data_IF_937097359936
#
_entry.id   IF_937097359936
#
_cell.length_a   1.000
_cell.length_b   1.000
_cell.length_c   1.000
_cell.angle_alpha   90.00
_cell.angle_beta   90.00
_cell.angle_gamma   90.00
#
_symmetry.space_group_name_H-M   'P 1'
#
loop_
_entity.id
_entity.type
_entity.pdbx_description
1 polymer ?
#
# COMPACT_ATOMS: atom_id res chain seq x y z
N UNK A 1 -9.51 16.36 -4.53
CA UNK A 1 -9.00 15.16 -3.93
C UNK A 1 -10.47 14.25 -3.77
N UNK A 2 -11.32 14.99 -2.78
CA UNK A 2 -12.88 14.65 -2.40
C UNK A 2 -13.71 13.25 -3.51
N UNK A 3 -13.53 14.32 -4.82
CA UNK A 3 -14.52 13.68 -5.99
C UNK A 3 -13.84 12.69 -6.62
N UNK A 4 -12.27 12.62 -6.68
CA UNK A 4 -11.03 11.23 -7.10
C UNK A 4 -11.46 10.18 -6.14
N UNK A 5 -11.81 10.38 -4.87
CA UNK A 5 -11.22 9.65 -4.14
C UNK A 5 -12.45 8.16 -4.23
N UNK A 6 -13.50 8.56 -4.44
CA UNK A 6 -14.20 6.70 -4.70
C UNK A 6 -13.57 5.85 -6.27
N UNK A 7 -13.00 6.74 -7.16
CA UNK A 7 -12.35 6.31 -8.37
C UNK A 7 -11.51 5.33 -7.99
N UNK A 8 -10.36 6.25 -6.96
CA UNK A 8 -9.15 5.79 -6.88
C UNK A 8 -9.31 5.11 -5.55
N UNK A 9 -9.98 4.30 -4.61
CA UNK A 9 -10.47 3.10 -4.54
C UNK A 9 -10.79 2.22 -5.14
N UNK A 10 -11.83 2.27 -5.87
CA UNK A 10 -12.22 1.51 -7.26
C UNK A 10 -11.32 1.00 -7.59
N UNK A 11 -10.20 1.73 -8.39
CA UNK A 11 -9.10 1.60 -9.03
C UNK A 11 -7.62 0.24 -8.36
N UNK A 12 -7.70 0.66 -6.99
CA UNK A 12 -6.65 -0.14 -5.90
C UNK A 12 -7.94 -1.37 -6.27
N UNK A 13 -9.50 -1.67 -5.71
CA UNK A 13 -10.14 -2.73 -5.76
C UNK A 13 -10.33 -3.84 -6.84
N UNK A 14 -9.88 -2.96 -8.00
CA UNK A 14 -9.85 -3.75 -9.58
C UNK A 14 -8.63 -4.42 -9.44
N UNK A 15 -7.91 -3.68 -9.36
CA UNK A 15 -6.32 -4.09 -9.89
C UNK A 15 -5.72 -5.19 -8.66
N UNK A 16 -6.49 -5.21 -7.34
CA UNK A 16 -5.96 -5.94 -6.41
C UNK A 16 -5.82 -7.46 -6.80
N UNK A 17 -4.98 -8.39 -6.12
CA UNK A 17 -4.97 -9.41 -5.83
C UNK A 17 -6.16 -9.86 -5.54
N UNK A 18 -7.40 -10.63 -6.05
CA UNK A 18 -8.78 -11.14 -6.16
C UNK A 18 -7.99 -12.54 -5.25
N UNK A 19 -7.28 -13.10 -4.70
CA UNK A 19 -6.83 -13.82 -3.43
C UNK A 19 -6.64 -13.25 -2.77
N UNK A 20 -6.08 -11.83 -2.54
CA UNK A 20 -5.76 -11.22 -1.17
C UNK A 20 -4.80 -11.75 -0.35
N UNK A 21 -3.83 -12.49 -1.35
CA UNK A 21 -2.62 -13.38 -0.66
C UNK A 21 -1.32 -11.99 -0.31
N UNK A 22 -1.53 -10.76 -1.09
CA UNK A 22 -0.48 -9.50 -1.57
C UNK A 22 -0.93 -8.76 -1.34
N UNK A 23 -0.70 -7.84 -0.68
CA UNK A 23 -1.25 -5.91 -0.22
C UNK A 23 -1.11 -4.88 -1.90
N UNK A 24 -1.88 -4.46 -1.80
CA UNK A 24 -2.46 -3.30 -2.91
C UNK A 24 -1.11 -2.79 -2.31
N UNK A 25 0.00 -2.37 -3.60
CA UNK A 25 1.17 -1.40 -3.55
C UNK A 25 0.46 -0.26 -3.70
N UNK A 26 0.99 1.08 -2.97
CA UNK A 26 0.81 2.32 -2.83
C UNK A 26 2.46 3.00 -2.79
N UNK A 27 2.87 3.62 -3.56
CA UNK A 27 4.20 4.14 -4.24
C UNK A 27 3.64 6.01 -3.15
N UNK A 28 4.52 6.24 -2.54
CA UNK A 28 4.30 7.31 -1.69
C UNK A 28 5.55 8.80 -1.77
N UNK A 29 5.82 8.66 -3.08
CA UNK A 29 7.04 9.56 -3.56
C UNK A 29 7.07 11.54 -3.59
N UNK A 30 5.49 11.95 -3.82
CA UNK A 30 5.19 13.25 -3.68
C UNK A 30 4.40 13.77 -2.44
N UNK A 31 4.22 13.19 -1.30
CA UNK A 31 3.47 13.49 -0.27
C UNK A 31 3.88 13.44 0.68
N UNK A 32 5.00 13.14 1.01
CA UNK A 32 5.60 13.26 2.42
C UNK A 32 6.90 15.50 2.51
N UNK A 33 7.34 15.44 3.57
CA UNK A 33 8.05 16.17 3.82
C UNK A 33 9.67 16.10 2.94
N UNK A 34 10.16 17.00 1.71
CA UNK A 34 9.49 18.89 2.32
C UNK A 34 8.41 19.01 0.78
N UNK A 35 7.86 18.29 0.21
CA UNK A 35 7.20 18.60 -0.88
C UNK A 35 6.32 19.47 -0.39
N UNK A 36 5.51 18.77 0.65
CA UNK A 36 3.61 19.51 0.72
C UNK A 36 4.11 19.54 2.76
N UNK A 37 3.52 20.77 3.24
CA UNK A 37 3.73 20.96 4.57
C UNK A 37 2.63 20.21 5.39
N UNK A 38 2.93 19.62 6.85
CA UNK A 38 1.77 19.22 7.18
C UNK A 38 0.52 19.54 7.12
N UNK A 39 0.07 21.10 7.02
CA UNK A 39 -1.08 21.55 6.82
C UNK A 39 -2.01 21.00 5.65
N UNK A 40 -1.27 20.97 5.02
CA UNK A 40 -1.87 20.27 3.27
C UNK A 40 -1.83 18.67 3.60
N UNK A 41 -1.04 17.79 4.10
CA UNK A 41 -1.19 16.60 4.68
C UNK A 41 -2.16 16.31 5.05
N UNK A 42 -2.41 17.19 6.47
CA UNK A 42 -3.51 16.99 7.33
C UNK A 42 -4.98 16.97 6.74
N UNK A 43 -5.21 18.31 5.91
CA UNK A 43 -6.64 18.93 5.33
C UNK A 43 -6.86 18.34 3.67
N UNK A 44 -5.97 17.68 3.08
CA UNK A 44 -6.04 17.58 1.94
C UNK A 44 -5.40 15.92 1.49
N UNK A 45 -4.52 15.94 1.56
CA UNK A 45 -4.00 14.21 1.61
C UNK A 45 -4.76 13.62 2.45
N UNK A 46 -4.27 13.50 4.31
CA UNK A 46 -4.55 12.32 4.85
C UNK A 46 -6.51 12.45 4.98
N UNK A 47 -6.67 13.71 5.19
CA UNK A 47 -8.05 13.73 4.91
C UNK A 47 -8.86 12.54 3.96
N UNK A 48 -8.23 12.96 2.95
CA UNK A 48 -8.53 11.95 1.69
C UNK A 48 -8.36 10.59 1.53
N UNK A 49 -7.00 9.93 1.75
CA UNK A 49 -6.39 8.73 1.86
C UNK A 49 -6.50 8.10 2.54
N UNK A 50 -6.87 8.19 4.09
CA UNK A 50 -6.98 7.61 5.36
C UNK A 50 -8.62 6.98 4.73
N UNK A 51 -9.77 7.60 4.73
CA UNK A 51 -10.81 6.69 4.24
C UNK A 51 -11.03 5.76 3.42
N UNK A 52 -9.93 5.91 2.11
CA UNK A 52 -9.72 5.03 1.40
C UNK A 52 -8.98 3.82 1.52
N UNK A 53 -7.62 3.71 2.83
CA UNK A 53 -7.35 2.94 3.02
C UNK A 53 -8.74 2.02 4.08
N UNK A 54 -8.97 2.59 4.94
CA UNK A 54 -10.24 1.80 5.68
C UNK A 54 -11.60 1.55 4.91
N UNK A 55 -12.05 1.71 4.50
CA UNK A 55 -12.51 1.02 2.59
C UNK A 55 -11.86 0.11 2.40
N UNK A 56 -10.94 0.00 2.20
CA UNK A 56 -9.99 -0.91 1.04
C UNK A 56 -9.86 -2.15 2.42
N UNK A 57 -9.62 -1.85 3.99
CA UNK A 57 -9.09 -2.66 4.65
C UNK A 57 -10.72 -3.40 4.73
N UNK A 58 -11.89 -2.51 4.75
CA UNK A 58 -13.28 -3.42 5.08
C UNK A 58 -13.72 -4.34 4.21
N UNK A 59 -12.91 -4.12 2.83
CA UNK A 59 -13.31 -4.94 1.82
C UNK A 59 -11.92 -6.70 2.05
N UNK A 60 -11.61 -6.39 2.86
CA UNK A 60 -10.18 -7.62 3.21
C UNK A 60 -8.83 -6.60 2.61
N UNK A 61 -8.44 -5.73 2.38
CA UNK A 61 -7.41 -5.62 1.28
C UNK A 61 -6.39 -4.85 2.49
N UNK A 62 -5.25 -5.52 2.42
CA UNK A 62 -3.83 -4.77 2.94
C UNK A 62 -3.78 -3.73 2.06
N UNK A 63 -2.81 -2.97 2.53
CA UNK A 63 -2.31 -1.74 1.51
C UNK A 63 -0.45 -1.20 2.20
N UNK A 64 0.37 -1.99 1.16
CA UNK A 64 1.69 -1.50 1.26
C UNK A 64 2.08 -0.09 1.39
N UNK A 65 2.26 0.74 2.41
CA UNK A 65 2.71 1.92 2.10
C UNK A 65 4.58 1.69 1.77
N UNK A 66 4.50 2.06 0.50
CA UNK A 66 5.82 2.09 -0.12
C UNK A 66 6.30 3.66 0.38
N UNK A 67 6.35 3.87 1.58
CA UNK A 67 6.84 5.21 2.35
C UNK A 67 8.26 6.03 1.96
N UNK A 68 8.60 6.47 0.33
CA UNK A 68 9.25 7.00 -0.14
C UNK A 68 9.78 8.74 0.29
N UNK A 69 11.02 8.47 0.74
CA UNK A 69 11.41 9.62 1.30
C UNK A 69 11.33 9.78 3.10
N UNK A 70 10.99 10.75 3.57
CA UNK A 70 10.73 10.94 5.01
C UNK A 70 9.53 11.24 5.60
N UNK A 71 8.94 9.65 6.18
CA UNK A 71 7.90 10.16 6.58
C UNK A 71 7.60 10.15 8.40
N UNK A 72 8.72 10.37 8.95
CA UNK A 72 8.84 10.32 10.16
C UNK A 72 7.95 11.45 10.89
N UNK A 73 7.77 12.98 10.21
CA UNK A 73 6.98 14.08 11.21
C UNK A 73 4.88 12.90 10.63
N UNK A 74 4.50 12.17 9.94
CA UNK A 74 3.16 11.99 10.05
C UNK A 74 3.06 10.51 10.23
N UNK A 75 3.87 10.16 11.19
CA UNK A 75 4.16 8.73 12.03
C UNK A 75 2.52 8.35 12.19
N UNK A 76 2.33 9.40 13.39
CA UNK A 76 1.44 9.97 14.38
C UNK A 76 -0.35 9.86 13.55
N UNK A 77 -0.44 10.49 12.36
CA UNK A 77 -1.52 10.13 11.61
C UNK A 77 -1.94 8.63 10.71
N UNK A 78 -0.40 8.31 10.61
CA UNK A 78 -0.80 6.50 10.35
C UNK A 78 -0.35 5.37 11.72
N UNK A 79 -1.00 6.26 12.36
CA UNK A 79 -0.89 4.95 13.69
C UNK A 79 -2.39 5.25 13.82
N UNK A 80 -3.14 6.39 13.67
CA UNK A 80 -5.12 6.53 13.17
C UNK A 80 -5.09 5.03 12.58
N UNK A 81 -4.64 4.49 11.54
CA UNK A 81 -5.37 3.17 10.79
C UNK A 81 -5.74 2.08 11.74
N UNK A 82 -6.35 1.46 11.07
CA UNK A 82 -6.84 0.03 11.73
C UNK A 82 -5.75 -0.99 11.93
N UNK A 83 -5.64 -1.58 12.83
CA UNK A 83 -4.33 -2.64 13.08
C UNK A 83 -4.00 -3.76 11.85
N UNK A 84 -3.09 -3.51 11.39
CA UNK A 84 -2.79 -4.52 10.55
C UNK A 84 -3.22 -4.44 8.69
N UNK A 85 -3.89 -3.08 9.29
CA UNK A 85 -4.85 -2.73 7.68
C UNK A 85 -3.37 -1.98 6.48
N UNK A 86 -2.28 -2.32 6.98
CA UNK A 86 -0.84 -1.62 6.66
C UNK A 86 0.15 -2.44 6.88
N UNK A 87 0.90 -2.44 5.53
CA UNK A 87 2.67 -2.65 5.44
C UNK A 87 3.26 -1.91 5.55
N UNK A 88 4.42 -0.80 6.49
CA UNK A 88 4.60 0.41 6.41
C UNK A 88 6.24 0.21 5.58
N UNK A 89 6.55 0.58 4.57
CA UNK A 89 8.20 0.16 4.12
C UNK A 89 8.88 1.18 4.04
N UNK A 90 10.02 1.65 5.10
CA UNK A 90 10.97 2.63 5.36
C UNK A 90 12.02 2.82 4.14
N UNK A 91 12.00 4.41 3.62
CA UNK A 91 12.86 4.53 3.15
C UNK A 91 13.75 5.03 4.20
N UNK A 92 13.41 6.99 4.03
CA UNK A 92 14.54 7.38 5.05
C UNK A 92 13.94 7.92 6.11
N UNK A 93 12.44 7.39 6.58
CA UNK A 93 12.31 7.92 8.14
C UNK A 93 13.66 7.15 8.93
N UNK A 94 13.17 7.57 10.35
CA UNK A 94 13.88 7.29 11.48
C UNK A 94 13.30 5.67 11.79
N UNK A 95 14.27 4.70 11.67
CA UNK A 95 13.41 3.29 11.97
C UNK A 95 13.30 2.82 13.11
N UNK A 96 14.17 3.45 14.36
CA UNK A 96 13.28 3.20 15.85
C UNK A 96 11.94 4.12 15.92
N UNK A 97 12.00 5.21 15.83
CA UNK A 97 10.87 6.48 15.85
C UNK A 97 9.79 5.33 15.27
N UNK A 98 9.96 5.03 13.91
CA UNK A 98 8.64 4.17 13.26
C UNK A 98 8.27 2.93 14.02
N UNK A 99 9.05 2.45 14.29
CA UNK A 99 8.94 1.16 15.26
C UNK A 99 8.13 1.47 16.35
N UNK A 100 8.85 2.51 17.09
CA UNK A 100 7.90 3.05 18.27
C UNK A 100 6.46 3.34 17.94
N UNK A 101 6.09 3.95 16.72
CA UNK A 101 5.00 4.62 16.82
C UNK A 101 4.23 3.37 15.84
N UNK A 102 4.67 2.89 14.86
CA UNK A 102 3.80 1.77 13.84
C UNK A 102 4.21 0.70 13.98
N UNK A 103 4.97 0.21 14.78
CA UNK A 103 5.73 -1.43 14.65
C UNK A 103 4.42 -2.11 15.90
N UNK A 104 3.98 -1.77 16.50
CA UNK A 104 3.04 -3.10 17.28
C UNK A 104 2.15 -3.09 16.58
N UNK A 105 1.36 -2.32 15.85
CA UNK A 105 0.40 -2.28 15.42
C UNK A 105 0.02 -2.74 13.37
N UNK A 106 1.62 -1.98 12.56
CA UNK A 106 1.44 -2.77 11.34
C UNK A 106 3.13 -3.32 11.33
N UNK A 107 2.66 -4.37 10.09
CA UNK A 107 4.24 -4.92 9.52
C UNK A 107 5.20 -3.48 8.86
N UNK A 108 5.85 -3.97 9.78
CA UNK A 108 7.33 -3.04 8.39
C UNK A 108 8.06 -3.45 7.66
N UNK A 109 8.59 -3.02 7.08
CA UNK A 109 9.83 -3.56 6.34
C UNK A 109 10.30 -2.07 5.74
N UNK A 110 11.53 -2.53 5.13
CA UNK A 110 13.09 -1.89 4.39
C UNK A 110 13.78 -1.14 5.47
N UNK A 111 13.90 0.06 5.21
CA UNK A 111 15.06 0.82 6.53
C UNK A 111 17.00 0.23 6.27
N UNK A 112 16.92 -1.00 5.20
CA UNK A 112 18.56 -1.11 4.97
C UNK A 112 19.24 -0.32 3.75
N UNK A 113 19.66 1.19 4.19
CA UNK A 113 19.88 1.74 2.93
C UNK A 113 20.77 1.34 1.83
N UNK A 114 20.27 1.81 0.46
CA UNK A 114 20.27 1.43 -0.57
C UNK A 114 21.85 1.66 -1.07
N UNK A 115 22.32 3.04 -0.71
CA UNK A 115 23.92 3.44 -0.63
C UNK A 115 24.99 2.45 0.11
N UNK A 116 24.46 1.52 1.05
CA UNK A 116 24.84 0.38 1.76
C UNK A 116 25.52 -0.35 0.84
N UNK A 117 24.21 -0.71 0.17
CA UNK A 117 24.50 -2.19 -1.01
C UNK A 117 25.32 -1.31 -2.29
N UNK A 118 24.99 -0.63 -2.40
CA UNK A 118 26.04 0.15 -3.32
C UNK A 118 27.72 0.34 -3.09
N UNK A 119 27.80 1.16 -2.14
CA UNK A 119 29.76 2.02 -1.71
C UNK A 119 30.03 0.68 -0.69
N UNK A 120 29.11 -0.17 0.17
CA UNK A 120 29.36 -0.40 1.56
C UNK A 120 30.28 -1.91 1.62
N UNK A 121 30.89 -2.53 2.68
CA UNK A 121 31.57 -3.94 2.70
C UNK A 121 30.34 -4.68 2.40
N UNK A 122 30.37 -6.30 2.32
CA UNK A 122 29.58 -6.81 2.78
C UNK A 122 29.57 -7.33 4.68
N UNK A 123 30.36 -6.57 5.46
CA UNK A 123 30.48 -6.74 6.64
C UNK A 123 29.48 -5.58 7.18
N UNK A 124 30.19 -4.23 6.41
CA UNK A 124 29.19 -3.32 7.09
C UNK A 124 27.48 -3.79 6.90
N UNK A 125 26.84 -4.18 5.79
CA UNK A 125 25.71 -4.73 5.63
C UNK A 125 25.24 -5.86 6.45
N UNK A 126 26.21 -7.01 7.09
CA UNK A 126 26.04 -7.93 7.88
C UNK A 126 25.56 -7.04 9.20
N UNK A 127 26.24 -6.15 9.91
CA UNK A 127 26.18 -5.53 10.91
C UNK A 127 25.19 -3.99 11.00
N UNK A 128 24.39 -4.41 9.64
CA UNK A 128 23.37 -2.78 9.87
C UNK A 128 21.82 -3.90 9.69
N UNK A 129 22.04 -4.96 8.95
CA UNK A 129 21.16 -6.33 9.09
C UNK A 129 20.67 -6.60 10.81
N UNK A 130 22.02 -6.56 11.25
CA UNK A 130 22.30 -7.47 12.66
C UNK A 130 21.32 -6.20 13.83
N UNK A 131 21.93 -4.87 13.45
CA UNK A 131 20.92 -3.54 14.08
C UNK A 131 19.76 -3.61 13.96
N UNK A 132 18.98 -3.99 12.64
CA UNK A 132 17.80 -3.40 12.39
C UNK A 132 17.12 -5.04 13.34
N UNK A 133 17.60 -6.08 12.81
CA UNK A 133 16.87 -7.35 13.57
C UNK A 133 17.13 -7.20 15.16
N UNK A 134 18.15 -6.76 15.94
CA UNK A 134 17.81 -6.44 16.96
C UNK A 134 16.78 -5.70 17.83
N UNK A 135 16.64 -4.40 16.92
CA UNK A 135 15.86 -3.02 17.68
C UNK A 135 14.08 -2.99 16.95
N UNK A 136 13.99 -3.84 16.03
CA UNK A 136 12.70 -3.38 15.52
C UNK A 136 12.46 -4.95 15.10
N UNK A 137 13.28 -6.23 14.96
CA UNK A 137 12.45 -7.15 14.49
C UNK A 137 12.36 -8.04 15.14
N UNK A 138 12.80 -8.10 16.36
CA UNK A 138 12.93 -9.07 17.59
C UNK A 138 11.93 -9.58 17.91
N UNK A 139 10.60 -8.54 17.98
CA UNK A 139 9.24 -9.10 18.37
C UNK A 139 8.08 -9.45 17.10
N UNK A 140 8.48 -10.13 16.17
CA UNK A 140 7.97 -10.49 14.96
C UNK A 140 7.41 -8.66 14.13
N UNK A 141 6.74 -8.99 12.91
CA UNK A 141 6.46 -8.17 12.41
C UNK A 141 7.09 -7.33 11.66
N UNK A 142 7.95 -7.38 10.88
CA UNK A 142 9.07 -7.24 10.10
C UNK A 142 9.99 -7.57 9.26
N UNK A 143 9.66 -7.10 7.90
CA UNK A 143 10.18 -7.50 6.59
C UNK A 143 11.39 -6.74 6.28
N UNK A 144 12.71 -7.82 6.33
CA UNK A 144 13.75 -7.06 5.87
C UNK A 144 13.43 -6.70 4.43
N UNK A 145 14.17 -5.85 4.43
CA UNK A 145 14.33 -4.88 2.44
C UNK A 145 15.34 -4.11 1.99
N UNK A 146 15.41 -3.48 1.13
CA UNK A 146 15.97 -2.14 0.98
C UNK A 146 15.56 -0.97 1.35
N UNK A 147 15.59 0.28 1.25
CA UNK A 147 15.13 1.26 1.71
C UNK A 147 13.93 1.55 0.39
N UNK A 148 14.85 1.69 -0.66
CA UNK A 148 14.29 1.49 -2.15
C UNK A 148 14.31 0.51 -2.98
N UNK A 149 14.14 1.11 -4.13
CA UNK A 149 14.54 0.10 -5.20
C UNK A 149 15.77 -0.11 -5.55
N UNK A 150 16.38 -1.43 -4.94
CA UNK A 150 17.40 -1.75 -5.69
C UNK A 150 18.02 -1.32 -7.02
N UNK A 151 19.53 -0.88 -7.02
CA UNK A 151 19.09 0.12 -8.22
C UNK A 151 20.78 -0.90 -9.28
N UNK A 152 20.80 -0.87 -10.31
CA UNK A 152 22.18 -1.38 -11.28
C UNK A 152 23.78 -1.47 -10.68
N UNK A 153 23.56 -0.24 -9.49
CA UNK A 153 24.99 0.10 -9.04
C UNK A 153 25.05 -0.93 -7.37
N UNK A 154 24.18 -1.34 -7.12
CA UNK A 154 24.15 -2.66 -5.99
C UNK A 154 25.75 -3.21 -6.00
N UNK A 155 26.17 -3.90 -5.12
CA UNK A 155 27.15 -5.13 -5.44
C UNK A 155 26.69 -6.39 -4.91
N UNK A 156 26.63 -7.41 -5.89
CA UNK A 156 25.69 -8.27 -5.45
C UNK A 156 26.37 -9.27 -4.25
N UNK A 157 27.80 -8.99 -3.75
CA UNK A 157 28.14 -9.41 -2.80
C UNK A 157 27.39 -9.40 -1.68
N UNK A 158 27.39 -7.48 -1.82
CA UNK A 158 26.35 -7.31 -0.44
C UNK A 158 25.12 -7.38 -0.35
N UNK A 159 24.09 -7.69 -1.52
CA UNK A 159 22.98 -8.16 -1.82
C UNK A 159 23.02 -9.62 -1.19
N UNK A 160 23.70 -10.28 -1.70
CA UNK A 160 23.95 -11.71 -1.09
C UNK A 160 24.11 -11.65 0.49
N UNK A 161 24.99 -10.82 0.97
CA UNK A 161 25.42 -10.69 2.67
C UNK A 161 24.25 -10.33 3.41
N UNK A 162 23.32 -9.29 2.67
CA UNK A 162 21.93 -8.35 3.37
C UNK A 162 21.05 -10.17 3.75
N UNK A 163 21.15 -11.16 2.46
CA UNK A 163 19.98 -12.28 1.90
C UNK A 163 20.08 -13.04 2.99
N UNK A 164 21.74 -13.49 3.18
CA UNK A 164 22.54 -14.85 3.82
C UNK A 164 22.40 -14.49 5.19
N UNK A 165 22.64 -13.17 5.52
CA UNK A 165 22.95 -12.87 6.82
C UNK A 165 21.42 -12.92 7.63
N UNK A 166 20.58 -12.62 7.08
CA UNK A 166 18.83 -12.31 7.14
C UNK A 166 18.21 -13.48 8.05
N UNK A 167 18.70 -14.64 6.57
CA UNK A 167 18.14 -15.48 6.82
C UNK A 167 18.50 -16.66 7.70
N UNK A 168 19.65 -16.50 8.12
CA UNK A 168 20.95 -17.05 9.21
C UNK A 168 20.33 -16.73 10.34
N UNK A 169 20.54 -15.31 10.80
CA UNK A 169 20.18 -14.82 12.39
C UNK A 169 18.93 -13.78 12.11
N UNK A 170 18.19 -13.46 11.41
CA UNK A 170 16.93 -13.16 11.81
C UNK A 170 15.64 -14.21 11.66
N UNK A 171 15.61 -14.90 12.20
CA UNK A 171 15.30 -16.30 12.94
C UNK A 171 14.34 -15.66 13.83
N UNK A 172 13.00 -15.75 13.81
CA UNK A 172 11.78 -15.83 15.08
C UNK A 172 12.16 -17.20 15.19
N UNK A 173 12.11 -17.35 17.51
CA UNK A 173 11.89 -18.01 17.99
C UNK A 173 11.10 -18.72 17.73
N UNK A 174 10.92 -19.95 17.30
CA UNK A 174 9.22 -20.73 17.49
C UNK A 174 8.71 -20.87 18.77
N UNK A 175 8.72 -19.68 19.30
CA UNK A 175 7.03 -19.38 20.39
C UNK A 175 6.06 -20.63 20.34
N UNK A 176 5.76 -21.23 21.36
CA UNK A 176 4.71 -22.08 21.15
C UNK A 176 3.12 -21.63 21.04
N UNK A 177 3.15 -20.43 20.65
CA UNK A 177 1.64 -20.05 20.04
C UNK A 177 1.61 -20.33 18.63
N UNK A 178 0.63 -21.34 17.96
CA UNK A 178 0.50 -21.19 16.94
C UNK A 178 0.23 -19.79 16.10
N UNK A 179 0.40 -19.57 14.87
CA UNK A 179 -0.21 -18.73 14.22
C UNK A 179 -1.48 -18.64 14.57
N UNK A 180 -2.32 -18.56 15.25
CA UNK A 180 -3.67 -18.13 15.16
C UNK A 180 -3.33 -17.12 14.02
N UNK A 181 -4.44 -17.83 12.57
CA UNK A 181 -4.46 -16.71 12.07
C UNK A 181 -5.85 -15.80 12.50
N UNK A 182 -5.24 -14.64 13.16
CA UNK A 182 -6.19 -13.48 13.78
C UNK A 182 -6.94 -13.22 12.45
N UNK A 183 -8.08 -13.93 13.02
CA UNK A 183 -9.64 -13.66 11.97
C UNK A 183 -9.39 -12.33 11.49
N UNK A 184 -8.74 -12.46 9.73
CA UNK A 184 -8.96 -11.02 9.30
C UNK A 184 -9.84 -10.62 9.34
N UNK A 185 -9.16 -9.24 9.98
CA UNK A 185 -10.62 -8.55 11.39
C UNK A 185 -12.09 -8.19 10.81
N UNK A 186 -12.71 -8.49 11.95
CA UNK A 186 -13.88 -8.23 11.92
C UNK A 186 -14.32 -6.57 10.90
N UNK A 187 -15.30 -6.77 10.02
CA UNK A 187 -15.77 -5.97 9.04
C UNK A 187 -15.51 -5.04 9.89
N UNK A 188 -14.84 -4.17 9.71
CA UNK A 188 -14.22 -2.43 9.90
C UNK A 188 -15.19 -2.07 9.62
N UNK A 189 -16.53 -1.22 10.14
CA UNK A 189 -17.20 -0.29 9.75
C UNK A 189 -16.77 0.96 10.57
N UNK A 190 -16.18 1.83 9.86
CA UNK A 190 -16.04 3.09 10.04
C UNK A 190 -17.15 4.46 9.28
N UNK A 191 -18.49 4.51 10.41
CA UNK A 191 -19.71 5.18 9.74
C UNK A 191 -19.28 6.74 9.46
N UNK A 192 -17.77 7.42 9.75
CA UNK A 192 -17.74 8.44 9.50
C UNK A 192 -16.78 8.50 8.23
N UNK A 193 -16.06 7.17 7.75
CA UNK A 193 -15.33 6.95 6.53
C UNK A 193 -16.15 7.10 5.38
N UNK A 194 -17.21 7.77 5.30
CA UNK A 194 -18.12 8.09 3.80
C UNK A 194 -17.20 8.65 2.54
N UNK A 195 -17.12 8.03 1.68
CA UNK A 195 -16.48 8.70 0.80
C UNK A 195 -17.52 9.48 -0.05
N UNK A 196 -17.67 10.41 -0.82
CA UNK A 196 -18.46 11.12 -1.19
C UNK A 196 -18.67 10.57 -2.85
N UNK A 197 -20.27 10.13 -2.64
CA UNK A 197 -20.91 9.76 -3.78
C UNK A 197 -20.95 10.50 -5.03
N UNK A 198 -19.83 9.65 -5.90
CA UNK A 198 -19.60 10.37 -7.42
C UNK A 198 -20.95 10.37 -8.24
N UNK A 199 -20.85 11.60 -9.25
CA UNK A 199 -22.19 11.47 -10.39
C UNK A 199 -22.18 9.71 -11.00
N UNK A 200 -21.18 9.97 -11.74
CA UNK A 200 -20.69 8.75 -12.29
C UNK A 200 -20.70 7.19 -11.64
N UNK A 201 -20.71 6.10 -11.12
CA UNK A 201 -20.58 4.60 -10.37
C UNK A 201 -18.69 4.91 -10.71
N UNK A 202 -18.05 4.61 -9.76
CA UNK A 202 -16.83 4.04 -10.00
C UNK A 202 -16.46 2.86 -10.77
N UNK A 203 -15.56 2.68 -11.80
CA UNK A 203 -15.57 1.43 -12.71
C UNK A 203 -16.15 1.35 -14.00
N UNK A 204 -17.00 2.53 -13.76
CA UNK A 204 -17.76 3.13 -15.16
C UNK A 204 -17.22 4.21 -16.04
N UNK A 205 -16.83 4.72 -17.19
CA UNK A 205 -16.96 5.69 -17.85
C UNK A 205 -17.83 6.05 -18.40
N UNK A 206 -19.02 5.09 -18.89
CA UNK A 206 -20.58 4.99 -19.54
C UNK A 206 -21.57 4.74 -19.17
N UNK A 207 -22.43 5.05 -18.16
CA UNK A 207 -23.23 3.55 -17.46
C UNK A 207 -24.00 2.99 -18.87
N UNK A 208 -24.05 1.92 -18.39
CA UNK A 208 -25.57 1.63 -19.23
C UNK A 208 -26.44 1.97 -19.62
N UNK A 209 -26.99 2.47 -19.05
CA UNK A 209 -28.50 3.57 -18.58
C UNK A 209 -28.57 4.60 -19.66
N UNK A 210 -27.09 5.00 -19.91
CA UNK A 210 -26.90 6.15 -20.90
C UNK A 210 -26.72 5.78 -21.95
N UNK A 211 -25.84 4.53 -22.26
CA UNK A 211 -25.31 3.94 -23.97
C UNK A 211 -27.18 3.41 -24.40
N UNK A 212 -27.65 3.29 -23.53
CA UNK A 212 -29.19 2.69 -24.26
C UNK A 212 -30.11 3.47 -24.63
N UNK A 213 -29.79 4.89 -24.19
CA UNK A 213 -30.49 5.83 -25.14
C UNK A 213 -30.18 6.47 -26.39
N UNK A 214 -29.22 5.97 -26.62
CA UNK A 214 -28.31 6.14 -27.86
C UNK A 214 -28.68 4.70 -28.84
N UNK A 215 -29.31 4.25 -28.28
CA UNK A 215 -29.69 2.44 -29.30
C UNK A 215 -31.31 2.49 -29.44
N UNK A 216 -31.88 3.00 -30.72
CA UNK A 216 -33.23 3.01 -31.17
C UNK A 216 -33.97 1.24 -30.79
N UNK A 217 -33.59 0.27 -31.14
CA UNK A 217 -33.92 -0.83 -31.04
C UNK A 217 -32.97 -1.55 -30.98
N UNK A 218 -33.08 -2.89 -29.81
CA UNK A 218 -32.04 -4.09 -29.97
C UNK A 218 -32.74 -5.23 -30.32
N UNK A 219 -32.17 -5.53 -31.20
CA UNK A 219 -32.07 -6.90 -31.89
C UNK A 219 -31.54 -8.20 -31.38
N UNK A 220 -32.02 -8.71 -29.94
CA UNK A 220 -32.09 -9.89 -29.42
C UNK A 220 -32.01 -9.95 -27.87
N UNK A 221 -30.59 -10.35 -27.12
CA UNK A 221 -30.40 -10.62 -25.89
C UNK A 221 -30.10 -9.47 -25.18
N UNK A 222 -31.10 -8.25 -24.48
CA UNK A 222 -29.89 -6.57 -24.08
C UNK A 222 -29.54 -7.39 -22.91
N UNK A 223 -29.79 -8.20 -22.25
CA UNK A 223 -28.94 -8.91 -21.14
C UNK A 223 -27.22 -9.17 -21.35
N UNK A 224 -27.06 -9.86 -22.76
CA UNK A 224 -25.61 -10.10 -22.92
C UNK A 224 -25.07 -8.73 -23.49
N UNK A 225 -26.12 -7.63 -24.20
CA UNK A 225 -25.20 -6.45 -24.60
C UNK A 225 -24.96 -5.65 -23.68
N UNK A 226 -25.70 -5.66 -22.77
CA UNK A 226 -25.01 -4.87 -21.34
C UNK A 226 -23.82 -5.31 -20.73
N UNK A 227 -23.95 -6.72 -20.47
CA UNK A 227 -22.83 -6.94 -20.11
C UNK A 227 -21.51 -6.76 -20.81
N UNK A 228 -22.07 -7.31 -21.99
CA UNK A 228 -20.51 -6.75 -22.97
C UNK A 228 -19.74 -5.15 -22.68
N UNK A 229 -21.26 -4.80 -22.97
CA UNK A 229 -20.86 -3.16 -22.80
C UNK A 229 -19.68 -2.70 -21.91
N UNK A 230 -20.91 -2.78 -20.37
CA UNK A 230 -20.12 -2.94 -18.69
C UNK A 230 -18.63 -3.42 -18.81
N UNK A 231 -18.80 -4.54 -19.61
CA UNK A 231 -17.25 -5.37 -19.48
C UNK A 231 -16.08 -4.19 -20.61
N UNK A 232 -16.47 -3.94 -21.61
CA UNK A 232 -15.64 -3.11 -22.00
C UNK A 232 -15.31 -1.82 -21.53
N UNK A 233 -16.50 -0.97 -21.05
CA UNK A 233 -16.33 0.37 -20.56
C UNK A 233 -15.72 0.34 -19.23
N UNK A 234 -15.18 -0.83 -18.57
CA UNK A 234 -14.82 -1.00 -17.31
C UNK A 234 -13.64 -1.01 -17.77
N UNK A 235 -12.64 -1.38 -18.95
CA UNK A 235 -11.65 -1.94 -19.29
C UNK A 235 -10.92 -0.09 -20.00
N UNK A 236 -12.07 0.48 -20.38
CA UNK A 236 -11.53 1.73 -20.92
C UNK A 236 -11.42 2.90 -19.55
N UNK A 237 -12.51 2.46 -18.40
CA UNK A 237 -12.00 3.32 -17.35
C UNK A 237 -11.40 2.92 -16.40
N UNK A 238 -10.38 1.48 -16.56
CA UNK A 238 -8.87 1.08 -16.23
C UNK A 238 -8.36 1.83 -17.04
N UNK A 239 -8.35 2.16 -18.01
CA UNK A 239 -7.37 2.79 -18.85
C UNK A 239 -6.76 3.71 -18.43
N UNK A 240 -7.97 5.10 -18.49
CA UNK A 240 -8.29 5.94 -17.94
C UNK A 240 -7.36 6.37 -16.60
N UNK A 241 -7.86 5.71 -15.80
CA UNK A 241 -7.33 5.78 -14.25
C UNK A 241 -6.16 5.14 -14.19
N UNK A 242 -5.66 4.03 -14.66
CA UNK A 242 -4.50 3.22 -14.14
C UNK A 242 -3.58 3.64 -15.27
N UNK A 243 -4.12 4.05 -16.26
CA UNK A 243 -2.78 4.61 -17.00
C UNK A 243 -2.70 5.70 -17.73
N UNK A 244 -3.51 6.22 -18.36
CA UNK A 244 -3.44 7.94 -18.34
C UNK A 244 -3.38 8.91 -16.88
N UNK A 245 -4.06 8.57 -16.01
CA UNK A 245 -3.49 9.40 -14.69
C UNK A 245 -2.68 8.96 -13.67
N UNK A 246 -2.07 7.67 -13.58
CA UNK A 246 -1.47 7.24 -12.14
C UNK A 246 0.00 7.52 -12.86
N UNK A 247 0.62 8.46 -13.71
CA UNK A 247 2.00 9.13 -13.52
C UNK A 247 1.93 10.11 -13.09
#
# INVERSE_FOLDING_TARGET
CEALAPHLAEVARMTADPEKKVPIGFWMHRTSIPFISMNHFKNIHWRTLKPIIEELWSHGHQVLFYAEGDWTPHLDSFAELPEGSIVFHIDRSDVSETHGKLGRRFCLSGGLPNWLLTIGTPDEVRRYCKKIIDTVASDGGYIMDASAIIQNDAQVENVKAMTDFTRNYGKYERGSGGLEHSSRGKAFSNPEATLKKPRVKPGSCIPWDEKRREIAEISGDEGLLKRVWEEVDSLGYLFIWQVLLSF
#
